data_IF_647159579144
#
_entry.id   IF_647159579144
#
_cell.length_a   1.000
_cell.length_b   1.000
_cell.length_c   1.000
_cell.angle_alpha   90.00
_cell.angle_beta   90.00
_cell.angle_gamma   90.00
#
_symmetry.space_group_name_H-M   'P 1'
#
loop_
_entity.id
_entity.type
_entity.pdbx_description
1 polymer ?
#
# COMPACT_ATOMS: atom_id res chain seq x y z
N UNK A 1 -13.31 28.70 -3.28
CA UNK A 1 -12.73 29.90 -4.02
C UNK A 1 -11.17 30.20 -3.60
N UNK A 2 -10.54 28.79 -3.45
CA UNK A 2 -8.85 28.74 -2.30
C UNK A 2 -7.75 28.05 -3.55
N UNK A 3 -8.23 28.18 -4.99
CA UNK A 3 -7.02 28.03 -5.76
C UNK A 3 -6.38 29.14 -6.74
N UNK A 4 -6.70 30.55 -5.95
CA UNK A 4 -6.07 31.63 -7.11
C UNK A 4 -4.89 31.87 -6.85
N UNK A 5 -4.16 31.63 -5.32
CA UNK A 5 -2.99 32.12 -4.40
C UNK A 5 -1.70 31.56 -4.44
N UNK A 6 -1.75 30.37 -5.58
CA UNK A 6 -0.62 29.93 -5.70
C UNK A 6 0.51 30.12 -6.67
N UNK A 7 0.13 31.18 -7.39
CA UNK A 7 1.39 31.62 -8.35
C UNK A 7 1.97 32.39 -7.99
N UNK A 8 2.96 32.46 -7.67
CA UNK A 8 4.45 33.23 -7.41
C UNK A 8 5.36 33.16 -8.28
N UNK A 9 5.62 34.04 -9.41
CA UNK A 9 6.27 34.00 -10.76
C UNK A 9 7.84 33.48 -10.29
N UNK A 10 8.10 33.47 -9.13
CA UNK A 10 9.62 33.33 -9.09
C UNK A 10 9.83 32.11 -8.22
N UNK A 11 10.01 30.86 -9.48
CA UNK A 11 10.15 29.27 -8.72
C UNK A 11 11.78 29.30 -8.02
N UNK A 12 11.51 28.63 -6.68
CA UNK A 12 12.98 28.72 -6.29
C UNK A 12 13.60 27.15 -6.44
N UNK A 13 14.71 27.02 -6.25
CA UNK A 13 15.47 25.84 -6.54
C UNK A 13 14.64 24.89 -6.48
N UNK A 14 14.46 24.45 -5.57
CA UNK A 14 13.45 23.23 -5.54
C UNK A 14 12.45 22.92 -6.06
N UNK A 15 11.48 23.84 -6.78
CA UNK A 15 10.69 23.36 -8.00
C UNK A 15 11.31 23.46 -8.72
N UNK A 16 12.55 24.00 -9.41
CA UNK A 16 13.17 23.44 -10.71
C UNK A 16 13.47 22.21 -10.78
N UNK A 17 14.05 21.67 -9.59
CA UNK A 17 14.45 20.30 -8.95
C UNK A 17 13.48 19.23 -9.74
N UNK A 18 11.79 19.26 -8.75
CA UNK A 18 11.16 18.44 -9.47
C UNK A 18 10.52 19.10 -10.40
N UNK A 19 10.50 19.71 -11.18
CA UNK A 19 10.01 19.92 -12.42
C UNK A 19 11.05 19.12 -13.38
N UNK A 20 12.31 19.08 -13.09
CA UNK A 20 13.46 18.47 -13.78
C UNK A 20 13.14 16.63 -13.61
N UNK A 21 13.07 16.53 -12.58
CA UNK A 21 12.41 14.98 -12.62
C UNK A 21 11.24 14.60 -13.02
N UNK A 22 10.11 15.66 -12.71
CA UNK A 22 8.70 15.36 -13.43
C UNK A 22 8.93 15.04 -14.69
N UNK A 23 9.67 15.83 -15.88
CA UNK A 23 10.03 16.16 -17.32
C UNK A 23 10.83 14.66 -17.20
N UNK A 24 11.35 13.98 -16.56
CA UNK A 24 12.43 12.62 -16.90
C UNK A 24 11.79 11.62 -17.33
N UNK A 25 10.42 11.68 -15.91
CA UNK A 25 9.69 10.69 -15.72
C UNK A 25 8.18 10.27 -16.51
N UNK A 26 7.78 11.30 -16.94
CA UNK A 26 6.69 11.98 -18.06
C UNK A 26 6.89 11.10 -18.86
N UNK A 27 8.00 10.75 -20.15
CA UNK A 27 8.34 9.71 -21.29
C UNK A 27 7.96 8.35 -20.32
N UNK A 28 8.36 8.13 -19.63
CA UNK A 28 7.94 6.06 -19.24
C UNK A 28 6.61 6.15 -18.26
N UNK A 29 5.79 7.06 -17.67
CA UNK A 29 4.75 7.04 -16.80
C UNK A 29 3.69 7.48 -17.98
N UNK A 30 3.92 8.77 -18.97
CA UNK A 30 3.20 9.47 -20.17
C UNK A 30 2.33 10.65 -18.81
N UNK A 31 1.64 11.32 -19.34
CA UNK A 31 0.65 12.40 -18.66
C UNK A 31 -0.23 11.38 -17.79
N UNK A 32 -0.32 11.54 -16.07
CA UNK A 32 -1.27 11.06 -15.59
C UNK A 32 -2.79 11.15 -16.43
N UNK A 33 -3.62 9.96 -16.36
CA UNK A 33 -4.59 10.14 -17.40
C UNK A 33 -5.92 10.81 -16.41
N UNK A 34 -6.05 12.28 -17.29
CA UNK A 34 -6.76 12.98 -16.46
C UNK A 34 -8.31 12.44 -17.22
N UNK A 35 -8.83 11.13 -17.00
CA UNK A 35 -9.72 10.94 -17.10
C UNK A 35 -10.09 10.20 -16.17
N UNK A 36 -11.29 9.74 -15.58
CA UNK A 36 -12.67 10.56 -15.97
C UNK A 36 -13.54 10.37 -14.74
N UNK A 37 -14.11 11.89 -14.13
CA UNK A 37 -14.85 11.69 -12.99
C UNK A 37 -14.14 11.16 -11.69
N UNK A 38 -14.49 11.63 -10.33
CA UNK A 38 -14.70 11.15 -9.22
C UNK A 38 -15.97 10.61 -8.95
N UNK A 39 -16.15 9.63 -9.83
CA UNK A 39 -17.16 8.81 -9.60
C UNK A 39 -17.81 8.33 -8.27
N UNK A 40 -18.84 9.18 -8.25
CA UNK A 40 -19.02 8.97 -6.76
C UNK A 40 -18.60 7.40 -6.23
N UNK A 41 -17.75 7.56 -5.21
CA UNK A 41 -17.06 6.33 -5.01
C UNK A 41 -18.16 4.91 -4.30
N UNK A 42 -18.87 4.31 -5.31
CA UNK A 42 -19.76 3.46 -4.84
C UNK A 42 -19.35 3.09 -3.38
N UNK A 43 -20.37 3.00 -2.72
CA UNK A 43 -19.67 3.02 -0.91
C UNK A 43 -19.35 1.46 -0.96
N UNK A 44 -18.47 1.55 -0.03
CA UNK A 44 -17.39 0.19 -0.32
C UNK A 44 -18.10 -0.79 0.83
N UNK A 45 -19.31 -0.35 1.62
CA UNK A 45 -20.10 -1.88 2.08
C UNK A 45 -20.62 -2.85 1.56
N UNK A 46 -20.81 -2.71 0.30
CA UNK A 46 -21.18 -3.94 -0.64
C UNK A 46 -19.65 -4.91 -0.89
N UNK A 47 -18.62 -4.40 -0.94
CA UNK A 47 -17.21 -4.99 -0.81
C UNK A 47 -16.36 -5.62 -0.19
N UNK A 48 -16.65 -6.93 -0.40
CA UNK A 48 -15.70 -7.70 0.55
C UNK A 48 -14.62 -7.57 1.05
N UNK A 49 -14.65 -7.58 2.56
CA UNK A 49 -13.10 -7.61 3.15
C UNK A 49 -11.80 -8.08 2.37
N UNK A 50 -10.92 -7.52 2.12
CA UNK A 50 -9.56 -8.56 1.64
C UNK A 50 -9.37 -9.25 2.68
N UNK A 51 -8.96 -9.41 3.51
CA UNK A 51 -9.01 -10.10 4.95
C UNK A 51 -9.87 -11.06 5.27
N UNK A 52 -10.78 -11.35 5.83
CA UNK A 52 -12.17 -12.54 6.04
C UNK A 52 -12.87 -12.52 4.58
N UNK A 53 -13.22 -11.55 3.91
CA UNK A 53 -13.93 -11.75 2.82
C UNK A 53 -15.50 -11.74 3.13
N UNK A 54 -15.80 -11.35 4.31
CA UNK A 54 -16.75 -11.09 4.69
C UNK A 54 -17.21 -9.43 3.96
N UNK A 55 -18.50 -9.16 3.65
CA UNK A 55 -19.01 -7.29 3.36
C UNK A 55 -18.31 -6.72 4.21
N UNK A 56 -18.22 -5.65 3.92
CA UNK A 56 -17.69 -4.42 4.33
C UNK A 56 -18.83 -3.61 5.92
N UNK A 57 -19.81 -3.71 5.53
CA UNK A 57 -21.03 -3.46 6.14
C UNK A 57 -21.25 -3.87 7.03
N UNK A 58 -20.79 -5.26 7.47
CA UNK A 58 -20.42 -6.23 8.80
C UNK A 58 -19.58 -5.37 9.61
N UNK A 59 -18.49 -5.17 9.21
CA UNK A 59 -17.28 -4.27 10.07
C UNK A 59 -17.47 -3.03 10.80
N UNK A 60 -17.15 -2.94 12.26
CA UNK A 60 -17.49 -1.75 13.14
C UNK A 60 -15.69 -0.95 12.65
N UNK A 61 -15.99 0.40 12.88
CA UNK A 61 -14.98 1.42 12.50
C UNK A 61 -14.92 1.65 13.93
N UNK A 62 -14.22 1.38 15.05
CA UNK A 62 -14.08 2.33 15.86
C UNK A 62 -12.73 3.93 16.13
N UNK A 63 -13.57 4.53 16.37
CA UNK A 63 -12.73 6.05 16.53
C UNK A 63 -12.57 6.60 17.91
N UNK A 64 -13.05 5.06 18.75
CA UNK A 64 -12.86 5.14 20.30
C UNK A 64 -11.25 6.02 21.10
N UNK A 65 -10.64 5.38 19.78
CA UNK A 65 -8.88 6.39 20.47
C UNK A 65 -8.37 6.51 19.47
N UNK A 66 -7.04 7.18 19.47
CA UNK A 66 -6.53 8.22 18.21
C UNK A 66 -6.08 7.41 17.31
N UNK A 67 -6.35 6.22 16.95
CA UNK A 67 -6.47 5.47 15.73
C UNK A 67 -7.60 4.81 15.76
N UNK A 68 -7.88 5.27 14.36
CA UNK A 68 -9.23 4.02 14.01
C UNK A 68 -8.56 2.94 13.81
N UNK A 69 -9.43 1.93 13.99
CA UNK A 69 -9.34 0.87 14.56
C UNK A 69 -10.83 0.00 13.49
N UNK A 70 -10.18 -0.96 12.38
CA UNK A 70 -11.25 -1.67 11.69
C UNK A 70 -11.47 -2.64 12.73
N UNK A 71 -12.92 -3.61 13.15
CA UNK A 71 -12.35 -4.77 13.77
C UNK A 71 -13.70 -5.37 12.56
N UNK A 72 -13.02 -6.82 12.14
CA UNK A 72 -13.45 -7.56 11.63
C UNK A 72 -14.97 -8.32 12.53
N UNK A 73 -16.40 -8.71 11.46
CA UNK A 73 -17.11 -9.65 12.26
C UNK A 73 -16.87 -11.12 12.45
N UNK A 74 -15.68 -11.39 12.20
CA UNK A 74 -14.93 -13.08 12.33
C UNK A 74 -13.72 -12.88 13.59
N UNK A 75 -14.43 -13.62 14.44
CA UNK A 75 -13.03 -14.08 15.02
C UNK A 75 -12.00 -14.98 14.69
N UNK A 76 -12.09 -15.74 13.44
CA UNK A 76 -11.73 -16.59 13.05
C UNK A 76 -10.65 -16.10 12.22
N UNK A 77 -9.50 -16.10 13.08
CA UNK A 77 -7.98 -15.49 13.07
C UNK A 77 -7.84 -16.46 11.65
N UNK A 78 -7.65 -15.62 10.25
CA UNK A 78 -7.16 -16.28 8.81
C UNK A 78 -6.08 -16.77 9.21
N UNK A 79 -5.97 -18.09 8.49
CA UNK A 79 -4.69 -19.34 8.30
C UNK A 79 -3.71 -18.05 8.05
N UNK A 80 -2.80 -17.69 8.80
CA UNK A 80 -1.51 -17.42 8.33
C UNK A 80 -0.88 -18.09 7.27
N UNK A 81 -0.44 -17.76 6.57
CA UNK A 81 -0.09 -18.00 4.87
C UNK A 81 1.14 -19.41 5.51
N UNK A 82 0.83 -20.99 5.27
CA UNK A 82 1.39 -21.87 5.66
C UNK A 82 2.89 -21.90 4.62
N UNK A 83 3.72 -21.13 5.54
CA UNK A 83 5.29 -20.98 4.67
C UNK A 83 5.94 -22.11 5.33
N UNK A 84 6.27 -23.05 4.98
CA UNK A 84 7.14 -24.14 4.64
C UNK A 84 8.38 -23.34 4.33
N UNK A 85 9.24 -23.51 5.32
CA UNK A 85 10.83 -23.07 5.84
C UNK A 85 11.06 -21.93 5.95
N UNK A 86 12.62 -21.71 5.72
CA UNK A 86 12.92 -20.05 6.10
C UNK A 86 12.37 -19.03 5.75
N UNK A 87 11.92 -17.70 6.64
CA UNK A 87 12.14 -16.60 6.15
C UNK A 87 13.33 -15.63 5.76
N UNK A 88 13.91 -14.81 4.71
CA UNK A 88 14.46 -14.00 4.69
C UNK A 88 14.26 -12.64 5.46
N UNK A 89 14.92 -11.57 5.24
CA UNK A 89 15.31 -10.08 5.40
C UNK A 89 14.21 -9.70 5.49
N UNK A 90 13.35 -9.87 4.42
CA UNK A 90 11.82 -8.71 4.24
C UNK A 90 10.81 -9.62 4.76
N UNK A 91 10.95 -10.88 5.31
CA UNK A 91 9.51 -11.53 5.99
C UNK A 91 8.91 -12.60 4.75
N UNK A 92 9.81 -12.20 3.81
CA UNK A 92 9.49 -13.46 2.53
C UNK A 92 9.94 -14.79 2.74
N UNK A 93 9.43 -16.02 2.01
CA UNK A 93 10.11 -17.50 1.71
C UNK A 93 11.62 -17.34 1.54
N UNK A 94 12.49 -18.05 1.94
CA UNK A 94 13.53 -17.76 1.39
C UNK A 94 13.72 -18.57 0.44
N UNK A 95 14.29 -18.10 -0.58
CA UNK A 95 14.31 -18.71 -2.03
C UNK A 95 15.75 -18.77 -2.80
N UNK A 96 16.25 -19.93 -3.28
CA UNK A 96 17.71 -19.71 -4.20
C UNK A 96 18.68 -19.84 -3.29
N UNK A 97 19.73 -18.99 -3.72
CA UNK A 97 20.72 -18.55 -2.92
C UNK A 97 20.80 -18.24 -1.12
N UNK A 98 19.29 -18.10 -0.78
CA UNK A 98 19.48 -17.48 0.92
C UNK A 98 18.75 -18.70 1.10
N UNK A 99 18.20 -19.81 0.51
CA UNK A 99 17.82 -21.07 1.44
C UNK A 99 19.35 -21.77 1.51
N UNK A 100 19.87 -22.14 -0.01
CA UNK A 100 21.20 -22.64 0.46
C UNK A 100 22.09 -22.13 1.61
N UNK A 101 22.10 -20.87 2.00
CA UNK A 101 22.90 -19.86 2.90
C UNK A 101 22.15 -20.39 4.36
N UNK A 102 20.94 -20.61 4.43
CA UNK A 102 20.38 -20.72 5.48
C UNK A 102 20.88 -22.80 5.92
N UNK A 103 20.45 -23.49 4.83
CA UNK A 103 20.67 -24.85 5.25
C UNK A 103 22.16 -24.85 5.91
N UNK A 104 23.08 -24.05 5.02
CA UNK A 104 24.67 -24.16 5.20
C UNK A 104 24.79 -23.94 6.80
N UNK A 105 24.30 -22.75 7.22
CA UNK A 105 24.26 -22.48 8.63
C UNK A 105 23.47 -23.28 9.79
N UNK A 106 22.83 -23.87 9.58
CA UNK A 106 22.14 -25.10 10.39
C UNK A 106 22.44 -26.78 10.07
N UNK A 107 22.99 -26.80 9.09
CA UNK A 107 23.90 -27.82 8.66
C UNK A 107 25.37 -28.27 9.35
N UNK A 108 25.63 -27.09 10.30
CA UNK A 108 26.89 -27.11 11.00
C UNK A 108 26.81 -27.27 12.52
N UNK A 109 25.28 -27.57 12.89
CA UNK A 109 25.12 -28.17 14.18
C UNK A 109 24.46 -29.00 14.49
#
# INVERSE_FOLDING_TARGET
MARDTASREDGNAFTHFFDRIDRALLPVFGPPPLTADDGVLEPNDGKACPICGHPMFEHVIDHSSSNTVLVCPTDERLPEHEVEGPYNELGMPATGRRLEKYAERHAVN
#
